data_IF_163931225888
#
_entry.id   IF_163931225888
#
_cell.length_a   1.000
_cell.length_b   1.000
_cell.length_c   1.000
_cell.angle_alpha   90.00
_cell.angle_beta   90.00
_cell.angle_gamma   90.00
#
_symmetry.space_group_name_H-M   'P 1'
#
loop_
_entity.id
_entity.type
_entity.pdbx_description
1 polymer ?
#
# COMPACT_ATOMS: atom_id res chain seq x y z
N UNK A 1 1.84 -67.38 -7.03
CA UNK A 1 3.15 -67.22 -7.64
C UNK A 1 2.86 -65.88 -6.81
N UNK A 2 3.73 -65.12 -5.97
CA UNK A 2 3.26 -63.50 -5.76
C UNK A 2 3.62 -62.87 -6.31
N UNK A 3 3.46 -61.82 -6.26
CA UNK A 3 3.64 -60.40 -6.68
C UNK A 3 2.70 -59.02 -5.86
N UNK A 4 3.47 -58.80 -5.34
CA UNK A 4 3.22 -57.09 -4.06
C UNK A 4 3.70 -55.77 -5.59
N UNK A 5 3.16 -55.42 -5.59
CA UNK A 5 3.22 -53.45 -5.42
C UNK A 5 2.35 -52.72 -4.88
N UNK A 6 2.46 -52.40 -3.56
CA UNK A 6 2.95 -51.06 -3.30
C UNK A 6 2.00 -49.92 -2.74
N UNK A 7 1.79 -49.72 -2.05
CA UNK A 7 0.79 -48.64 -1.86
C UNK A 7 1.47 -47.34 -1.83
N UNK A 8 1.23 -46.33 -3.25
CA UNK A 8 1.33 -44.65 -3.00
C UNK A 8 1.29 -44.00 -1.82
N UNK A 9 2.38 -43.60 -0.59
CA UNK A 9 2.05 -42.95 0.12
C UNK A 9 1.67 -41.84 -0.42
N UNK A 10 0.40 -41.33 0.34
CA UNK A 10 -0.11 -40.07 -0.14
C UNK A 10 0.66 -38.79 0.72
N UNK A 11 1.56 -38.40 0.27
CA UNK A 11 2.72 -36.94 0.66
C UNK A 11 1.64 -35.94 0.93
N UNK A 12 0.64 -35.62 1.32
CA UNK A 12 -0.27 -34.64 1.58
C UNK A 12 1.02 -33.34 1.86
N UNK A 13 1.54 -32.67 1.55
CA UNK A 13 2.21 -31.38 1.29
C UNK A 13 1.11 -30.67 2.76
N UNK A 14 1.75 -30.55 4.40
CA UNK A 14 1.73 -29.78 5.13
C UNK A 14 1.14 -28.33 4.15
N UNK A 15 0.54 -27.94 3.60
CA UNK A 15 0.12 -26.27 3.17
C UNK A 15 0.12 -25.57 4.49
N UNK A 16 1.26 -25.22 5.06
CA UNK A 16 0.87 -24.23 6.11
C UNK A 16 -0.08 -22.91 5.68
N UNK A 17 -0.67 -22.67 6.49
CA UNK A 17 -1.75 -21.73 6.05
C UNK A 17 -0.78 -20.24 5.18
N UNK A 18 -1.05 -19.87 4.72
CA UNK A 18 -0.42 -18.86 4.01
C UNK A 18 -0.98 -17.76 4.94
N UNK A 19 0.03 -17.19 5.76
CA UNK A 19 -0.18 -15.86 6.44
C UNK A 19 -1.13 -15.08 5.81
N UNK A 20 -2.19 -15.56 5.65
CA UNK A 20 -3.36 -14.00 5.14
C UNK A 20 -3.09 -13.26 5.92
N UNK A 21 -3.38 -11.96 5.13
CA UNK A 21 -2.89 -10.47 6.02
C UNK A 21 -4.08 -10.39 6.40
N UNK A 22 -4.24 -9.75 7.58
CA UNK A 22 -5.02 -9.26 8.23
C UNK A 22 -6.22 -8.48 7.74
N UNK A 23 -7.63 -9.24 7.11
CA UNK A 23 -9.02 -7.88 6.89
C UNK A 23 -8.32 -7.12 7.23
N UNK A 24 -8.69 -5.62 5.92
CA UNK A 24 -8.20 -4.12 6.73
C UNK A 24 -9.65 -3.46 7.37
N UNK A 25 -8.89 -3.21 8.64
CA UNK A 25 -10.00 -2.68 9.17
C UNK A 25 -11.36 -1.37 9.41
N UNK A 26 -12.40 -2.12 8.49
CA UNK A 26 -12.97 -1.17 8.02
C UNK A 26 -14.67 -0.14 8.78
N UNK A 27 -14.17 -0.25 10.26
CA UNK A 27 -14.83 0.64 10.94
C UNK A 27 -13.88 1.71 11.28
N UNK A 28 -12.61 1.60 11.09
CA UNK A 28 -11.89 2.08 11.36
C UNK A 28 -11.08 3.26 10.16
N UNK A 29 -11.42 2.63 9.14
CA UNK A 29 -11.66 3.65 8.08
C UNK A 29 -12.77 4.69 8.01
N UNK A 30 -13.46 4.14 7.98
CA UNK A 30 -14.98 4.77 8.19
C UNK A 30 -14.89 5.95 9.61
N UNK A 31 -14.63 5.66 10.74
CA UNK A 31 -14.16 6.65 11.51
C UNK A 31 -12.90 7.75 11.06
N UNK A 32 -12.46 7.61 9.99
CA UNK A 32 -11.82 9.06 9.34
C UNK A 32 -12.53 9.50 8.28
N UNK A 33 -13.42 8.75 7.69
CA UNK A 33 -13.84 8.85 6.23
C UNK A 33 -14.39 10.71 6.67
N UNK A 34 -14.55 11.49 5.28
CA UNK A 34 -15.32 12.91 5.88
C UNK A 34 -15.44 13.37 4.10
N UNK A 35 -16.59 13.65 3.90
CA UNK A 35 -16.71 14.50 2.92
C UNK A 35 -15.62 15.08 2.22
N UNK A 36 -15.02 14.61 0.82
CA UNK A 36 -14.11 15.39 0.12
C UNK A 36 -12.35 15.33 0.65
N UNK A 37 -12.54 14.39 1.53
CA UNK A 37 -11.26 14.27 2.37
C UNK A 37 -10.59 12.77 1.46
N UNK A 38 -9.15 12.35 1.27
CA UNK A 38 -9.01 11.63 1.19
C UNK A 38 -8.00 11.32 2.36
N UNK A 39 -8.67 9.31 2.71
CA UNK A 39 -8.40 8.80 4.10
C UNK A 39 -6.85 8.20 3.72
N UNK A 40 -5.42 8.19 4.77
CA UNK A 40 -4.35 7.30 4.46
C UNK A 40 -4.41 6.13 5.92
N UNK A 41 -4.25 4.66 6.12
CA UNK A 41 -4.19 4.23 7.23
C UNK A 41 -3.00 3.94 7.13
N UNK A 42 -1.67 3.76 8.16
CA UNK A 42 -0.58 2.90 8.30
C UNK A 42 -0.83 1.97 9.54
N UNK A 43 -0.72 0.90 8.90
CA UNK A 43 -0.46 -0.57 10.07
C UNK A 43 0.66 -1.00 10.07
N UNK A 44 1.20 -0.39 11.39
CA UNK A 44 1.95 -0.95 11.92
C UNK A 44 1.71 -2.70 12.49
N UNK A 45 3.25 -3.63 12.03
CA UNK A 45 3.10 -4.99 12.29
C UNK A 45 4.63 -5.28 12.81
N UNK A 46 4.35 -6.10 13.62
CA UNK A 46 5.85 -6.94 14.38
C UNK A 46 6.49 -7.97 13.69
N UNK A 47 7.34 -8.67 14.38
CA UNK A 47 8.22 -9.56 13.31
C UNK A 47 7.15 -11.09 13.24
N UNK A 48 6.28 -11.25 13.78
CA UNK A 48 5.16 -11.87 13.66
C UNK A 48 4.08 -12.03 12.48
N UNK A 49 4.34 -10.77 12.11
CA UNK A 49 3.17 -10.48 10.72
C UNK A 49 2.12 -9.87 11.28
N UNK A 50 1.85 -9.88 12.67
CA UNK A 50 0.64 -9.24 13.39
C UNK A 50 0.69 -7.64 13.59
N UNK A 51 -0.67 -7.13 13.04
CA UNK A 51 -0.74 -5.83 13.58
C UNK A 51 -0.36 -5.02 15.03
N UNK A 52 -0.18 -4.44 15.77
CA UNK A 52 0.15 -4.07 16.91
C UNK A 52 -0.11 -2.47 16.59
N UNK A 53 -0.16 -1.88 16.16
CA UNK A 53 -0.52 -0.88 16.07
C UNK A 53 -1.30 0.13 14.45
N UNK A 54 -1.86 1.13 14.85
CA UNK A 54 -2.39 2.00 13.15
C UNK A 54 -2.45 3.92 13.36
N UNK A 55 -1.64 4.23 12.39
CA UNK A 55 -2.05 5.49 12.47
C UNK A 55 -2.97 5.98 11.71
N UNK A 56 -4.09 6.46 11.66
CA UNK A 56 -4.89 7.15 10.68
C UNK A 56 -4.90 8.81 10.13
N UNK A 57 -4.70 8.96 8.57
CA UNK A 57 -4.53 10.61 8.44
C UNK A 57 -6.02 10.86 7.60
N UNK A 58 -6.49 12.07 7.58
CA UNK A 58 -7.19 12.60 6.56
C UNK A 58 -7.16 13.51 5.83
N UNK A 59 -7.08 14.10 4.46
CA UNK A 59 -6.53 14.98 4.13
C UNK A 59 -7.36 15.54 3.08
N UNK A 60 -7.95 16.58 2.92
CA UNK A 60 -8.50 17.25 2.34
C UNK A 60 -7.92 17.93 0.72
N UNK A 61 -6.71 18.23 0.70
CA UNK A 61 -6.08 18.41 -0.02
C UNK A 61 -5.34 17.39 -0.98
N UNK A 62 -5.81 16.03 -0.43
CA UNK A 62 -4.48 14.82 -0.42
C UNK A 62 -3.40 14.80 -0.62
N UNK A 63 -2.69 13.40 -1.11
CA UNK A 63 -1.13 13.58 -0.57
C UNK A 63 0.05 14.00 -1.59
N UNK A 64 0.54 14.64 -1.46
CA UNK A 64 1.85 15.25 -2.47
C UNK A 64 3.15 14.29 -2.57
N UNK A 65 3.51 13.97 -3.74
CA UNK A 65 4.33 13.03 -4.23
C UNK A 65 5.85 14.17 -4.33
N UNK A 66 6.86 13.80 -3.15
CA UNK A 66 8.38 14.58 -3.03
C UNK A 66 8.86 13.79 -3.88
N UNK A 67 9.10 12.84 -4.27
CA UNK A 67 10.17 11.87 -4.98
C UNK A 67 9.38 11.18 -5.80
N UNK A 68 9.80 10.20 -6.90
CA UNK A 68 9.46 8.97 -7.65
C UNK A 68 8.61 8.25 -6.64
N UNK A 69 9.12 7.70 -5.10
CA UNK A 69 9.27 6.72 -4.40
C UNK A 69 8.50 7.20 -3.30
N UNK A 70 8.36 8.44 -2.97
CA UNK A 70 8.30 9.29 -1.65
C UNK A 70 6.99 10.38 -1.81
N UNK A 71 5.81 10.06 -0.67
CA UNK A 71 5.03 11.04 -0.58
C UNK A 71 5.08 11.35 0.75
N UNK A 72 4.68 12.78 0.93
CA UNK A 72 4.26 13.31 2.32
C UNK A 72 2.67 13.21 2.83
N UNK A 73 2.48 12.53 4.10
CA UNK A 73 1.47 12.58 4.71
C UNK A 73 1.08 13.24 5.50
N UNK A 74 1.98 14.03 6.66
CA UNK A 74 1.22 15.06 7.56
C UNK A 74 2.93 15.94 7.29
N UNK A 75 3.13 17.38 8.16
CA UNK A 75 4.03 18.25 8.76
C UNK A 75 5.47 17.20 8.59
N UNK A 76 5.06 16.01 9.32
CA UNK A 76 6.44 15.80 9.87
C UNK A 76 6.58 14.21 9.61
N UNK A 77 6.19 13.57 8.68
CA UNK A 77 5.95 12.25 8.00
C UNK A 77 6.07 11.85 6.28
N UNK A 78 7.34 11.69 5.86
CA UNK A 78 7.30 11.04 4.64
C UNK A 78 7.10 9.50 4.44
N UNK A 79 6.23 8.76 3.58
CA UNK A 79 6.18 7.49 3.33
C UNK A 79 7.06 7.14 2.00
N UNK A 80 7.91 6.07 2.37
CA UNK A 80 8.58 5.82 1.27
C UNK A 80 8.67 4.28 0.94
N UNK A 81 8.42 4.40 -0.86
CA UNK A 81 7.21 2.90 -0.87
C UNK A 81 9.02 2.03 -0.70
N UNK A 82 8.22 1.25 0.35
CA UNK A 82 9.69 -0.24 0.02
C UNK A 82 9.52 -1.33 -0.81
N UNK A 83 10.78 -1.43 -1.21
CA UNK A 83 11.59 -2.18 -2.63
C UNK A 83 11.28 -1.41 -3.69
N UNK A 84 11.10 0.03 -4.28
CA UNK A 84 10.92 0.45 -5.01
C UNK A 84 12.12 1.59 -5.76
N UNK A 85 12.92 1.43 -6.85
CA UNK A 85 13.94 2.05 -7.01
C UNK A 85 13.51 2.90 -7.85
N UNK A 86 13.37 4.58 -8.15
CA UNK A 86 13.46 5.56 -9.37
C UNK A 86 13.92 4.50 -10.36
N UNK A 87 13.53 4.63 -11.82
CA UNK A 87 14.34 4.51 -12.84
C UNK A 87 15.22 5.68 -13.62
N UNK A 88 16.01 5.45 -14.14
CA UNK A 88 16.99 6.07 -14.25
C UNK A 88 17.07 6.95 -15.89
N UNK A 89 17.53 7.43 -16.47
CA UNK A 89 18.28 8.37 -17.88
C UNK A 89 16.33 8.61 -18.29
N UNK A 90 16.59 8.99 -19.42
CA UNK A 90 16.21 10.15 -20.33
C UNK A 90 14.82 8.40 -20.98
N UNK A 91 13.53 9.29 -21.12
CA UNK A 91 12.54 8.15 -21.54
C UNK A 91 11.22 8.56 -22.32
N UNK A 92 10.93 8.03 -23.63
CA UNK A 92 9.63 8.47 -24.09
C UNK A 92 8.66 7.92 -24.22
N UNK A 93 7.58 7.96 -23.53
CA UNK A 93 6.42 7.47 -23.36
C UNK A 93 5.19 8.35 -24.03
N UNK A 94 5.19 7.68 -25.26
CA UNK A 94 3.99 8.08 -26.54
C UNK A 94 2.58 8.25 -26.09
N UNK A 95 2.29 7.32 -24.73
CA UNK A 95 0.97 7.03 -24.73
C UNK A 95 0.33 8.59 -23.64
N UNK A 96 1.23 9.16 -22.94
CA UNK A 96 0.82 10.38 -22.32
C UNK A 96 1.80 11.56 -22.55
N UNK A 97 2.25 11.20 -23.98
CA UNK A 97 2.80 12.67 -24.93
C UNK A 97 3.88 13.20 -23.54
N UNK A 98 4.96 11.99 -23.13
CA UNK A 98 5.80 12.61 -21.91
C UNK A 98 7.29 12.20 -22.81
N UNK A 99 7.97 13.35 -22.84
CA UNK A 99 9.11 12.99 -23.27
C UNK A 99 10.37 13.50 -22.12
N UNK A 100 11.38 13.06 -21.62
CA UNK A 100 12.08 13.85 -20.42
C UNK A 100 12.56 12.68 -19.26
N UNK A 101 13.44 13.20 -18.44
CA UNK A 101 13.75 12.50 -17.27
C UNK A 101 12.49 10.99 -16.83
N UNK A 102 13.23 9.65 -16.92
CA UNK A 102 12.71 8.61 -16.27
C UNK A 102 12.08 9.26 -14.58
N UNK A 103 12.33 10.06 -13.95
CA UNK A 103 12.74 9.89 -12.36
C UNK A 103 11.51 10.96 -12.89
N UNK A 104 11.35 12.22 -13.32
CA UNK A 104 10.37 13.07 -13.51
C UNK A 104 8.91 12.79 -13.79
N UNK A 105 8.72 11.71 -15.06
CA UNK A 105 7.59 10.83 -15.50
C UNK A 105 7.10 9.92 -13.88
N UNK A 106 8.02 9.40 -13.26
CA UNK A 106 7.84 8.36 -12.08
C UNK A 106 6.89 9.00 -10.59
N UNK A 107 7.75 10.63 -10.32
CA UNK A 107 6.91 11.26 -9.77
C UNK A 107 5.85 11.75 -9.92
N UNK A 108 5.63 12.57 -11.12
CA UNK A 108 3.90 12.65 -11.81
C UNK A 108 3.17 11.66 -11.68
N UNK A 109 3.64 10.04 -12.11
CA UNK A 109 2.90 9.62 -12.35
C UNK A 109 2.32 8.67 -10.61
N UNK A 110 3.40 8.53 -9.90
CA UNK A 110 3.27 8.56 -8.09
C UNK A 110 2.01 9.82 -7.85
N UNK A 111 2.34 11.06 -8.16
CA UNK A 111 1.39 12.11 -8.12
C UNK A 111 -0.39 12.27 -8.36
N UNK A 112 -0.25 11.44 -9.61
CA UNK A 112 -1.96 10.95 -10.00
C UNK A 112 -2.41 9.64 -9.14
N UNK A 113 -1.43 8.58 -9.29
CA UNK A 113 -2.17 7.62 -8.42
C UNK A 113 -2.35 8.15 -6.89
N UNK A 114 -1.42 8.97 -6.52
CA UNK A 114 -2.40 9.16 -4.78
C UNK A 114 -3.37 10.18 -5.10
N UNK A 115 -3.90 10.69 -6.39
CA UNK A 115 -5.27 11.87 -6.51
C UNK A 115 -6.08 11.69 -6.63
N UNK A 116 -6.01 9.79 -7.27
CA UNK A 116 -7.10 9.07 -7.37
C UNK A 116 -8.04 7.86 -6.54
N UNK A 117 -7.19 7.39 -5.54
CA UNK A 117 -7.74 6.39 -4.31
C UNK A 117 -8.89 7.22 -3.29
N UNK A 118 -9.52 6.64 -2.63
CA UNK A 118 -10.36 6.93 -1.81
C UNK A 118 -10.03 7.05 -0.30
N UNK A 119 -8.91 5.97 0.00
CA UNK A 119 -8.51 5.41 0.63
C UNK A 119 -7.32 4.35 0.38
N UNK A 120 -6.40 5.17 0.96
CA UNK A 120 -4.81 4.25 0.62
C UNK A 120 -4.36 3.99 2.33
N UNK A 121 -3.95 2.71 1.94
CA UNK A 121 -3.45 1.80 2.96
C UNK A 121 -2.24 0.83 2.58
N UNK A 122 -1.39 1.53 3.76
CA UNK A 122 0.18 1.40 3.69
C UNK A 122 0.35 0.27 5.17
N UNK A 123 1.40 -0.67 4.91
CA UNK A 123 2.06 -0.95 6.16
C UNK A 123 3.15 -1.30 6.17
N UNK A 124 3.90 -0.98 7.18
CA UNK A 124 5.28 -0.58 7.91
C UNK A 124 5.63 -1.67 9.24
N UNK A 125 6.80 -1.77 9.14
CA UNK A 125 7.36 -2.46 10.24
C UNK A 125 7.16 -2.03 11.28
N UNK A 126 6.86 -2.42 12.72
CA UNK A 126 6.54 -1.28 13.82
C UNK A 126 7.99 -0.35 14.41
N UNK A 127 8.93 -0.76 14.07
CA UNK A 127 10.32 0.23 13.98
C UNK A 127 10.10 1.30 13.24
N UNK A 128 9.15 1.57 12.13
CA UNK A 128 9.01 2.45 11.27
C UNK A 128 8.22 3.90 11.82
N UNK A 129 7.46 3.18 12.94
CA UNK A 129 6.47 3.91 13.81
C UNK A 129 7.64 5.70 14.83
N UNK A 130 7.02 6.61 14.19
CA UNK A 130 7.61 7.92 14.90
C UNK A 130 8.53 8.10 14.17
N UNK A 131 9.30 7.54 13.02
CA UNK A 131 10.27 7.50 12.02
C UNK A 131 9.90 9.15 11.41
N UNK A 132 10.32 10.08 11.00
CA UNK A 132 10.25 11.29 9.86
C UNK A 132 10.23 10.87 8.31
N UNK A 133 10.48 9.51 7.96
CA UNK A 133 10.84 9.02 6.99
C UNK A 133 10.21 7.61 6.89
N UNK A 134 9.30 7.15 6.81
CA UNK A 134 8.84 5.52 6.91
C UNK A 134 8.63 4.82 5.67
N UNK A 135 9.45 3.72 5.67
CA UNK A 135 9.16 2.66 4.98
C UNK A 135 8.44 1.76 5.00
N UNK A 136 7.33 1.81 3.62
CA UNK A 136 6.12 1.23 4.02
C UNK A 136 5.31 0.72 2.54
N UNK A 137 4.74 -0.47 2.49
CA UNK A 137 4.04 -0.96 1.14
C UNK A 137 2.95 -0.51 1.38
N UNK A 138 2.28 0.30 0.32
CA UNK A 138 0.68 0.56 -0.05
C UNK A 138 0.06 0.78 -1.19
N UNK A 139 -1.08 0.32 -0.92
CA UNK A 139 -2.29 0.04 -2.19
C UNK A 139 -3.23 1.55 -1.54
N UNK A 140 -4.09 1.48 -2.98
CA UNK A 140 -5.00 2.26 -3.37
C UNK A 140 -6.74 1.90 -3.51
N UNK A 141 -7.30 2.21 -3.02
CA UNK A 141 -8.87 1.87 -2.98
C UNK A 141 -9.27 2.96 -3.64
N UNK A 142 -9.88 2.95 -4.69
CA UNK A 142 -10.63 3.24 -5.32
C UNK A 142 -12.34 2.92 -5.88
N UNK A 143 -12.67 2.16 -5.06
CA UNK A 143 -14.13 2.28 -4.90
C UNK A 143 -13.54 1.43 -3.23
N UNK A 144 -14.31 1.85 -2.27
CA UNK A 144 -14.84 1.76 -0.99
C UNK A 144 -15.80 1.36 -0.68
N UNK A 145 -16.96 -0.12 -0.54
CA UNK A 145 -18.35 0.00 -0.35
C UNK A 145 -19.05 0.35 0.68
N UNK A 146 -19.65 1.18 0.60
CA UNK A 146 -20.56 1.57 1.82
C UNK A 146 -19.67 3.00 2.56
N UNK A 147 -18.56 3.88 2.11
CA UNK A 147 -18.00 4.66 2.42
C UNK A 147 -17.17 5.33 1.60
N UNK A 148 -17.56 6.74 1.55
CA UNK A 148 -16.45 7.86 1.38
C UNK A 148 -17.41 9.07 0.02
N UNK A 149 -18.13 8.05 -0.77
CA UNK A 149 -18.90 9.20 -1.31
C UNK A 149 -20.38 8.48 -2.06
N UNK A 150 -20.58 6.77 -0.95
CA UNK A 150 -22.20 6.79 -1.38
C UNK A 150 -23.11 7.88 -0.31
N UNK A 151 -23.16 9.37 -0.83
CA UNK A 151 -24.21 9.79 -0.32
C UNK A 151 -25.76 9.16 -0.43
N UNK A 152 -26.12 8.69 0.50
CA UNK A 152 -27.71 8.27 0.64
C UNK A 152 -28.68 8.92 -0.09
#
# INVERSE_FOLDING_TARGET
>A
MKRTIIATLASCVMATPALSVEDINKDYIKSLAAPGKTVLVVEYYDGSGKIVDRKGYASQAGYKAVSPTEFRVDEKTTLHLFGLEPCQGEMVNRKEDFAGACSAFAQEQLQIMLKSPKVIFCRAFVSEQNAAKQNATCYGYYNYPGSLDTVD
#
